data_IF_779147454493
#
_entry.id   IF_779147454493
#
_cell.length_a   1.000
_cell.length_b   1.000
_cell.length_c   1.000
_cell.angle_alpha   90.00
_cell.angle_beta   90.00
_cell.angle_gamma   90.00
#
_symmetry.space_group_name_H-M   'P 1'
#
loop_
_entity.id
_entity.type
_entity.pdbx_description
1 polymer ?
#
# COMPACT_ATOMS: atom_id res chain seq x y z
N UNK A 1 -9.77 -17.58 -8.28
CA UNK A 1 -9.07 -17.15 -7.36
C UNK A 1 -8.90 -15.53 -8.02
N UNK A 2 -9.11 -14.57 -7.92
CA UNK A 2 -8.59 -13.60 -8.16
C UNK A 2 -6.64 -13.37 -8.47
N UNK A 3 -6.26 -12.94 -9.52
CA UNK A 3 -5.52 -13.25 -10.05
C UNK A 3 -4.85 -11.80 -9.62
N UNK A 4 -4.08 -11.48 -8.19
CA UNK A 4 -3.47 -10.51 -7.80
C UNK A 4 -1.76 -10.31 -8.86
N UNK A 5 -1.82 -10.88 -9.57
CA UNK A 5 -0.33 -10.23 -10.64
C UNK A 5 -0.33 -10.28 -12.21
N UNK A 6 -1.63 -9.31 -11.84
CA UNK A 6 -2.60 -9.16 -13.43
C UNK A 6 -1.43 -7.76 -14.24
N UNK A 7 -1.29 -7.84 -15.05
CA UNK A 7 -0.02 -6.95 -16.11
C UNK A 7 -1.11 -6.44 -17.43
N UNK A 8 -0.80 -5.09 -17.84
CA UNK A 8 -1.22 -4.83 -18.63
C UNK A 8 -1.79 -5.62 -19.84
N UNK A 9 -1.16 -6.56 -19.96
CA UNK A 9 -1.76 -7.83 -21.46
C UNK A 9 -3.16 -8.01 -21.07
N UNK A 10 -3.11 -8.42 -19.60
CA UNK A 10 -4.69 -8.71 -19.10
C UNK A 10 -5.93 -8.01 -19.21
N UNK A 11 -5.75 -6.92 -19.38
CA UNK A 11 -6.71 -5.87 -19.55
C UNK A 11 -7.86 -6.43 -21.02
N UNK A 12 -8.81 -6.71 -20.64
CA UNK A 12 -10.11 -7.56 -21.42
C UNK A 12 -10.66 -6.16 -22.37
N UNK A 13 -11.04 -5.01 -21.92
CA UNK A 13 -11.83 -3.81 -21.86
C UNK A 13 -11.01 -2.49 -21.31
N UNK A 14 -11.20 -1.83 -22.52
CA UNK A 14 -10.28 -0.22 -22.44
C UNK A 14 -10.95 0.95 -23.58
N UNK A 15 -12.34 0.76 -22.61
CA UNK A 15 -13.37 2.02 -24.01
C UNK A 15 -12.52 3.39 -23.96
N UNK A 16 -11.88 3.74 -22.66
CA UNK A 16 -11.55 4.73 -22.91
C UNK A 16 -9.84 4.85 -23.36
N UNK A 17 -9.90 4.00 -23.94
CA UNK A 17 -8.04 3.87 -24.36
C UNK A 17 -7.30 4.42 -23.60
N UNK A 18 -7.11 3.98 -22.52
CA UNK A 18 -6.04 4.86 -21.25
C UNK A 18 -4.66 4.23 -21.55
N UNK A 19 -3.48 4.91 -21.57
CA UNK A 19 -2.51 4.02 -21.77
C UNK A 19 -1.68 3.99 -20.59
N UNK A 20 -1.87 2.26 -20.58
CA UNK A 20 -1.18 2.00 -19.42
C UNK A 20 0.15 2.32 -19.23
N UNK A 21 1.34 2.42 -18.49
CA UNK A 21 2.65 2.82 -18.28
C UNK A 21 3.54 2.42 -16.95
N UNK A 22 3.52 0.86 -16.83
CA UNK A 22 4.17 -0.17 -15.72
C UNK A 22 5.67 0.86 -15.69
N UNK A 23 5.90 1.06 -14.51
CA UNK A 23 7.19 1.90 -13.69
C UNK A 23 7.33 0.97 -12.46
N UNK A 24 8.98 1.31 -12.07
CA UNK A 24 9.30 0.98 -11.14
C UNK A 24 8.43 1.43 -9.87
N UNK A 25 8.30 1.30 -8.75
CA UNK A 25 7.04 1.53 -8.22
C UNK A 25 7.84 3.29 -6.99
N UNK A 26 9.34 3.31 -6.84
CA UNK A 26 10.08 4.57 -6.35
C UNK A 26 10.47 5.22 -7.43
N UNK A 27 9.69 5.09 -8.65
CA UNK A 27 10.27 5.92 -9.74
C UNK A 27 8.19 6.90 -10.03
N UNK A 28 7.46 6.11 -9.28
CA UNK A 28 6.03 6.45 -9.94
C UNK A 28 5.81 7.84 -9.14
N UNK A 29 6.39 8.59 -7.67
CA UNK A 29 6.26 9.56 -7.19
C UNK A 29 7.11 11.11 -8.38
N UNK A 30 8.10 10.75 -8.89
CA UNK A 30 8.74 11.70 -9.73
C UNK A 30 7.71 11.90 -11.37
N UNK A 31 7.34 10.65 -11.44
CA UNK A 31 6.69 10.44 -12.96
C UNK A 31 5.19 10.95 -12.90
N UNK A 32 4.80 12.04 -11.94
CA UNK A 32 3.41 12.55 -11.82
C UNK A 32 3.33 13.50 -12.87
N UNK A 33 4.56 14.38 -12.66
CA UNK A 33 4.51 15.87 -14.05
C UNK A 33 4.04 14.91 -15.81
N UNK A 34 4.49 13.60 -15.84
CA UNK A 34 4.71 12.97 -17.01
C UNK A 34 3.15 12.27 -17.32
N UNK A 35 2.31 11.83 -16.10
CA UNK A 35 1.14 11.11 -16.16
C UNK A 35 -0.02 11.86 -15.83
N UNK A 36 -0.95 11.65 -16.07
CA UNK A 36 -2.76 11.91 -15.56
C UNK A 36 -2.51 11.41 -14.38
N UNK A 37 -2.42 10.25 -14.48
CA UNK A 37 -3.05 9.42 -12.78
C UNK A 37 -1.67 8.63 -12.48
N UNK A 38 -1.43 8.00 -11.09
CA UNK A 38 -0.43 6.98 -11.12
C UNK A 38 -1.12 6.75 -9.14
N UNK A 39 -1.03 4.95 -9.81
CA UNK A 39 -1.08 4.51 -8.28
C UNK A 39 0.16 4.38 -7.48
N UNK A 40 0.04 4.85 -6.68
CA UNK A 40 1.58 5.28 -5.59
C UNK A 40 1.33 4.67 -4.27
N UNK A 41 2.33 4.16 -3.70
CA UNK A 41 2.26 3.41 -2.22
C UNK A 41 2.57 4.28 -1.45
N UNK A 42 1.83 4.13 -0.36
CA UNK A 42 1.81 5.18 0.81
C UNK A 42 3.46 5.69 1.14
N UNK A 43 4.26 4.65 1.36
CA UNK A 43 5.69 4.91 1.93
C UNK A 43 6.36 5.76 0.80
N UNK A 44 5.68 5.17 -0.53
CA UNK A 44 6.51 6.38 -1.56
C UNK A 44 6.16 7.76 -1.88
N UNK A 45 4.72 7.85 -1.28
CA UNK A 45 3.94 9.34 -1.79
C UNK A 45 4.47 9.81 -0.52
N UNK A 46 4.78 9.37 0.33
CA UNK A 46 5.15 9.95 1.85
C UNK A 46 6.85 10.47 1.81
N UNK A 47 7.49 9.88 1.28
CA UNK A 47 8.91 10.13 1.19
C UNK A 47 9.22 11.10 0.11
N UNK A 48 7.92 11.48 -0.44
CA UNK A 48 7.86 11.92 -1.94
C UNK A 48 7.32 13.75 -1.59
N UNK A 49 6.96 13.48 -0.44
CA UNK A 49 6.09 15.14 0.50
C UNK A 49 4.68 14.65 0.18
N UNK A 50 3.85 14.04 -0.12
CA UNK A 50 3.05 14.08 -1.22
C UNK A 50 2.05 13.35 -0.10
N UNK A 51 0.74 14.14 0.22
CA UNK A 51 -0.46 14.01 1.46
C UNK A 51 -1.21 13.46 0.60
N UNK A 52 -1.55 12.11 1.49
CA UNK A 52 -2.86 11.16 0.86
C UNK A 52 -4.11 12.14 1.37
N UNK A 53 -4.21 12.73 1.74
CA UNK A 53 -5.17 14.03 2.63
C UNK A 53 -6.03 15.00 1.26
N UNK A 54 -4.53 16.09 0.36
CA UNK A 54 -4.56 16.71 -0.25
C UNK A 54 -4.61 16.64 -1.92
N UNK A 55 -3.48 15.26 -1.76
CA UNK A 55 -3.00 14.83 -3.47
C UNK A 55 -3.67 13.89 -3.83
N UNK A 56 -4.49 12.79 -3.22
CA UNK A 56 -5.09 11.52 -3.51
C UNK A 56 -6.49 11.83 -4.61
N UNK A 57 -6.64 11.70 -5.09
CA UNK A 57 -8.01 11.35 -5.92
C UNK A 57 -8.79 10.29 -5.61
N UNK A 58 -8.23 9.16 -5.33
CA UNK A 58 -8.73 7.67 -4.92
C UNK A 58 -8.00 6.94 -3.77
N UNK A 59 -8.51 6.25 -2.47
CA UNK A 59 -7.03 5.77 -1.77
C UNK A 59 -8.10 4.69 -1.49
N UNK A 60 -7.72 3.47 -1.54
CA UNK A 60 -7.90 1.70 -1.19
C UNK A 60 -8.14 1.82 0.38
N UNK A 61 -9.45 1.20 0.91
CA UNK A 61 -9.64 0.74 2.38
C UNK A 61 -8.98 -0.11 2.70
N UNK A 62 -8.10 0.28 4.48
CA UNK A 62 -7.42 -0.38 4.45
C UNK A 62 -7.58 -1.43 5.29
N UNK A 63 -8.78 -2.35 5.02
CA UNK A 63 -9.29 -3.22 5.40
C UNK A 63 -8.96 -3.94 3.76
N UNK A 64 -8.30 -3.93 2.43
CA UNK A 64 -8.62 -4.04 1.46
C UNK A 64 -7.16 -5.29 1.50
N UNK A 65 -7.28 -6.27 0.02
CA UNK A 65 -6.39 -7.31 0.03
C UNK A 65 -5.09 -6.90 -0.24
N UNK A 66 -3.99 -5.26 0.15
CA UNK A 66 -3.11 -4.88 -0.10
C UNK A 66 -2.37 -4.43 1.14
N UNK A 67 -3.14 -4.57 1.96
CA UNK A 67 -2.19 -4.02 3.46
C UNK A 67 -1.03 -4.99 3.81
N UNK A 68 -0.30 -4.70 3.80
CA UNK A 68 1.20 -4.94 4.89
C UNK A 68 0.81 -6.02 5.58
N UNK A 69 1.67 -7.20 5.38
CA UNK A 69 1.30 -7.84 6.52
C UNK A 69 2.54 -8.89 7.10
N UNK A 70 3.09 -9.63 8.58
CA UNK A 70 4.03 -10.04 9.20
C UNK A 70 4.20 -11.61 8.36
N UNK A 71 5.34 -11.60 7.55
CA UNK A 71 5.10 -12.93 7.19
C UNK A 71 6.05 -14.02 7.99
N UNK A 72 5.68 -15.14 8.42
CA UNK A 72 6.42 -16.18 8.58
C UNK A 72 6.44 -17.36 7.99
N UNK A 73 7.40 -18.69 8.36
CA UNK A 73 7.21 -19.94 7.68
C UNK A 73 6.10 -20.18 8.13
N UNK A 74 5.59 -21.40 7.39
CA UNK A 74 4.40 -21.92 8.65
C UNK A 74 4.59 -22.76 9.65
N UNK A 75 5.37 -23.18 9.26
CA UNK A 75 6.64 -24.42 10.55
C UNK A 75 6.50 -23.21 11.64
N UNK A 76 6.54 -21.87 11.59
CA UNK A 76 6.93 -20.83 12.67
C UNK A 76 5.35 -20.10 13.00
N UNK A 77 4.16 -20.22 12.38
CA UNK A 77 2.83 -19.60 12.70
C UNK A 77 2.32 -19.33 13.85
N UNK A 78 2.63 -20.88 14.87
CA UNK A 78 2.26 -20.76 15.71
C UNK A 78 3.10 -20.84 17.19
N UNK A 79 4.47 -20.09 16.74
CA UNK A 79 5.68 -20.02 17.60
C UNK A 79 5.14 -18.89 18.43
N UNK A 80 5.86 -19.26 20.38
CA UNK A 80 5.30 -18.21 20.78
C UNK A 80 5.94 -16.32 20.46
N UNK A 81 7.13 -16.35 19.68
CA UNK A 81 7.99 -15.34 19.32
C UNK A 81 6.99 -14.44 18.38
N UNK A 82 6.51 -15.82 17.71
CA UNK A 82 5.55 -15.20 15.83
C UNK A 82 4.51 -14.16 16.83
N UNK A 83 3.55 -15.03 17.70
CA UNK A 83 2.67 -14.21 17.97
C UNK A 83 2.54 -13.26 19.24
N UNK A 84 4.02 -13.19 19.76
CA UNK A 84 4.45 -12.22 20.61
C UNK A 84 4.83 -10.98 19.13
N UNK A 85 5.29 -11.28 18.18
CA UNK A 85 5.88 -10.27 18.20
C UNK A 85 4.28 -9.58 17.29
N UNK A 86 3.20 -10.70 16.62
CA UNK A 86 1.59 -9.73 16.03
C UNK A 86 1.61 -8.69 17.13
N UNK A 87 1.65 -9.24 17.93
CA UNK A 87 0.95 -8.90 19.32
C UNK A 87 0.83 -7.65 19.76
N UNK A 88 2.58 -7.23 19.50
CA UNK A 88 3.46 -6.33 19.85
C UNK A 88 2.87 -5.28 19.12
N UNK A 89 3.17 -5.45 17.58
CA UNK A 89 2.98 -5.02 16.95
C UNK A 89 1.26 -4.33 16.16
N UNK A 90 0.66 -4.99 16.98
CA UNK A 90 -0.58 -4.42 16.71
C UNK A 90 -1.48 -3.98 18.10
N UNK A 91 -0.33 -3.31 19.17
CA UNK A 91 -0.96 -2.73 19.80
C UNK A 91 -0.80 -1.46 20.13
N UNK A 92 -1.71 -1.08 21.23
CA UNK A 92 -2.63 0.60 21.27
C UNK A 92 -1.67 1.65 20.98
N UNK A 93 0.21 1.29 21.24
CA UNK A 93 0.72 2.25 21.05
C UNK A 93 1.57 2.23 19.92
N UNK A 94 1.51 1.24 19.42
CA UNK A 94 2.01 1.07 18.04
C UNK A 94 0.77 1.88 16.90
N UNK A 95 -0.49 1.63 17.08
CA UNK A 95 -1.54 2.39 16.50
C UNK A 95 -1.48 4.19 16.62
N UNK A 96 -1.47 4.42 18.25
CA UNK A 96 -0.71 5.78 18.56
C UNK A 96 -0.07 6.46 17.27
N UNK A 97 1.35 5.81 17.79
CA UNK A 97 2.51 5.85 17.06
C UNK A 97 2.25 6.57 15.18
N UNK A 98 1.41 5.07 15.17
CA UNK A 98 1.35 5.41 13.18
C UNK A 98 0.72 6.66 13.02
N UNK A 99 -0.33 6.98 13.70
CA UNK A 99 -1.54 8.12 13.86
C UNK A 99 -0.66 9.16 13.66
N UNK A 100 0.30 9.66 15.03
CA UNK A 100 0.53 10.84 15.50
C UNK A 100 1.80 11.19 14.39
N UNK A 101 2.80 9.65 13.94
CA UNK A 101 3.79 10.14 13.61
C UNK A 101 3.64 10.36 11.68
N UNK A 102 2.75 9.84 11.23
CA UNK A 102 2.37 9.61 9.87
C UNK A 102 1.29 10.72 9.27
N UNK A 103 0.29 11.22 10.23
CA UNK A 103 -0.76 12.07 10.17
C UNK A 103 -1.49 11.71 8.91
N UNK A 104 -1.83 10.46 8.91
CA UNK A 104 -2.77 9.74 7.49
C UNK A 104 -1.86 9.54 6.55
N UNK A 105 -1.01 9.40 6.52
CA UNK A 105 -0.24 9.06 5.23
C UNK A 105 0.40 7.40 5.17
N UNK A 106 0.16 6.70 7.04
CA UNK A 106 0.08 5.60 6.78
C UNK A 106 -0.94 4.88 7.69
N UNK A 107 -1.98 4.92 7.10
CA UNK A 107 -2.77 4.02 7.91
C UNK A 107 -3.13 2.51 8.51
N UNK A 108 -3.22 2.39 9.92
CA UNK A 108 -2.35 0.75 10.12
C UNK A 108 -4.63 0.43 9.95
N UNK A 109 -3.87 -1.41 9.98
CA UNK A 109 -5.15 -1.67 8.97
C UNK A 109 -5.60 -2.74 10.05
N UNK A 110 -5.10 -2.78 11.65
CA UNK A 110 -5.34 -3.68 12.37
C UNK A 110 -6.35 -2.99 13.46
#
# INVERSE_FOLDING_TARGET
>A
MKNNSATPLDVVSNPKKLKLVPLDAAQLPRSLDDLTIASINNDYAEKAGLSLAKDAVIKESPQGPYANLIAVRRADQDKPWARQLVKAYQSPEVKSFIQTKFNGALVPAF
#
